data_IF_092101021791
#
_entry.id   IF_092101021791
#
_cell.length_a   1.000
_cell.length_b   1.000
_cell.length_c   1.000
_cell.angle_alpha   90.00
_cell.angle_beta   90.00
_cell.angle_gamma   90.00
#
_symmetry.space_group_name_H-M   'P 1'
#
loop_
_entity.id
_entity.type
_entity.pdbx_description
1 polymer ?
#
# COMPACT_ATOMS: atom_id res chain seq x y z
N UNK A 1 -12.30 17.18 23.24
CA UNK A 1 -11.42 16.15 23.20
C UNK A 1 -11.39 15.56 21.40
N UNK A 2 -11.42 15.52 20.46
CA UNK A 2 -11.93 14.68 19.88
C UNK A 2 -11.68 13.70 20.06
N UNK A 3 -12.63 12.76 19.46
CA UNK A 3 -12.96 11.46 18.96
C UNK A 3 -11.82 10.87 17.95
N UNK A 4 -11.33 9.80 18.68
CA UNK A 4 -10.23 9.33 17.56
C UNK A 4 -11.52 8.56 16.30
N UNK A 5 -10.55 8.94 15.28
CA UNK A 5 -11.43 7.95 14.26
C UNK A 5 -11.51 6.36 14.23
N UNK A 6 -11.12 5.48 15.16
CA UNK A 6 -10.92 4.37 15.82
C UNK A 6 -12.17 4.09 16.40
N UNK A 7 -12.64 4.99 17.76
CA UNK A 7 -13.28 4.91 18.57
C UNK A 7 -14.95 5.14 17.68
N UNK A 8 -15.26 6.07 16.77
CA UNK A 8 -16.18 6.13 15.93
C UNK A 8 -16.15 4.96 15.06
N UNK A 9 -15.30 4.23 13.94
CA UNK A 9 -15.33 3.10 13.79
C UNK A 9 -15.72 1.98 14.26
N UNK A 10 -15.50 1.92 15.34
CA UNK A 10 -15.88 1.12 16.81
C UNK A 10 -17.35 1.11 16.78
N UNK A 11 -18.01 2.17 17.58
CA UNK A 11 -19.06 2.30 17.92
C UNK A 11 -19.39 2.23 16.19
N UNK A 12 -19.48 2.09 15.33
CA UNK A 12 -20.34 2.59 14.31
C UNK A 12 -20.72 1.05 13.61
N UNK A 13 -19.44 0.26 13.20
CA UNK A 13 -18.95 -1.14 13.41
C UNK A 13 -20.04 -2.38 14.30
N UNK A 14 -19.94 -1.80 15.62
CA UNK A 14 -20.26 -2.63 16.35
C UNK A 14 -22.08 -3.10 16.66
N UNK A 15 -22.12 -1.42 16.34
CA UNK A 15 -23.85 -0.88 16.26
C UNK A 15 -24.30 -1.66 15.19
N UNK A 16 -23.69 -1.53 14.28
CA UNK A 16 -24.55 -2.00 12.68
C UNK A 16 -24.49 -3.76 12.70
N UNK A 17 -23.47 -4.48 13.31
CA UNK A 17 -23.49 -5.91 13.40
C UNK A 17 -24.46 -6.12 14.50
N UNK A 18 -24.85 -5.55 15.47
CA UNK A 18 -25.76 -6.00 16.52
C UNK A 18 -27.08 -5.46 15.67
N UNK A 19 -27.39 -4.19 15.06
CA UNK A 19 -28.49 -4.25 14.20
C UNK A 19 -28.93 -5.55 13.36
N UNK A 20 -27.70 -5.78 12.55
CA UNK A 20 -28.10 -7.06 11.77
C UNK A 20 -28.26 -8.27 12.35
N UNK A 21 -27.55 -8.78 13.67
CA UNK A 21 -28.40 -9.50 14.93
C UNK A 21 -29.70 -9.33 15.00
N UNK A 22 -30.29 -8.40 15.43
CA UNK A 22 -31.65 -8.26 15.48
C UNK A 22 -32.26 -8.42 14.44
N UNK A 23 -31.99 -7.76 13.31
CA UNK A 23 -33.10 -7.96 12.40
C UNK A 23 -33.13 -9.55 11.67
N UNK A 24 -32.09 -10.20 11.78
CA UNK A 24 -32.38 -11.93 11.52
C UNK A 24 -33.07 -12.25 12.56
N UNK A 25 -32.70 -11.68 14.11
CA UNK A 25 -33.75 -12.68 15.18
C UNK A 25 -35.22 -12.09 14.72
N UNK A 26 -35.59 -10.99 14.81
CA UNK A 26 -37.13 -10.52 14.46
C UNK A 26 -37.48 -11.44 13.19
N UNK A 27 -36.44 -11.43 12.03
CA UNK A 27 -37.05 -12.02 10.84
C UNK A 27 -37.83 -13.45 11.03
N UNK A 28 -36.87 -14.09 11.77
CA UNK A 28 -36.99 -15.94 12.15
C UNK A 28 -38.60 -15.77 12.94
N UNK A 29 -38.53 -14.78 14.09
CA UNK A 29 -39.50 -14.76 14.66
C UNK A 29 -40.38 -14.77 14.23
N UNK A 30 -40.87 -13.88 12.87
CA UNK A 30 -41.57 -13.45 12.86
C UNK A 30 -42.58 -14.13 11.49
N UNK A 31 -41.41 -15.31 11.16
CA UNK A 31 -41.43 -16.64 10.28
C UNK A 31 -42.28 -18.19 11.30
N UNK A 32 -42.18 -17.94 12.76
CA UNK A 32 -42.48 -18.77 13.56
C UNK A 32 -41.23 -20.00 13.38
N UNK A 33 -40.22 -19.48 13.44
CA UNK A 33 -39.05 -19.98 13.27
C UNK A 33 -38.74 -20.50 14.74
N UNK A 34 -38.10 -21.72 15.59
CA UNK A 34 -38.49 -21.70 16.70
C UNK A 34 -36.95 -21.52 17.68
N UNK A 35 -36.98 -21.76 18.61
CA UNK A 35 -35.76 -20.61 19.34
C UNK A 35 -34.29 -21.32 19.11
N UNK A 36 -34.63 -22.96 19.34
CA UNK A 36 -33.23 -23.33 18.95
C UNK A 36 -32.75 -23.48 17.36
N UNK A 37 -33.91 -22.75 16.45
CA UNK A 37 -32.95 -22.69 14.83
C UNK A 37 -33.12 -21.42 15.05
N UNK A 38 -33.33 -20.30 15.73
CA UNK A 38 -32.90 -19.16 16.43
C UNK A 38 -31.57 -18.96 16.49
N UNK A 39 -31.27 -19.29 17.64
CA UNK A 39 -30.20 -19.17 18.35
C UNK A 39 -28.89 -20.19 17.80
N UNK A 40 -29.42 -21.31 16.66
CA UNK A 40 -28.80 -22.28 15.61
C UNK A 40 -28.14 -20.65 14.51
N UNK A 41 -28.79 -19.73 14.39
CA UNK A 41 -28.57 -19.36 13.21
C UNK A 41 -27.49 -17.52 13.78
N UNK A 42 -28.55 -17.29 15.12
CA UNK A 42 -27.77 -15.67 15.33
C UNK A 42 -26.95 -15.89 16.26
N UNK A 43 -26.53 -17.70 17.15
CA UNK A 43 -25.46 -17.69 17.74
C UNK A 43 -24.18 -17.58 16.89
N UNK A 44 -23.93 -17.80 16.21
CA UNK A 44 -22.44 -17.88 15.66
C UNK A 44 -22.24 -16.57 15.03
N UNK A 45 -23.62 -15.50 14.99
CA UNK A 45 -23.41 -14.29 14.28
C UNK A 45 -22.76 -13.51 15.97
N UNK A 46 -23.73 -13.51 17.20
CA UNK A 46 -23.28 -12.94 18.37
C UNK A 46 -21.62 -12.93 18.69
N UNK A 47 -21.40 -14.61 18.44
CA UNK A 47 -20.19 -14.82 18.59
C UNK A 47 -19.04 -14.19 18.11
N UNK A 48 -19.46 -14.34 16.49
CA UNK A 48 -18.31 -13.48 15.78
C UNK A 48 -18.28 -11.98 15.97
N UNK A 49 -19.82 -11.40 16.55
CA UNK A 49 -19.88 -9.92 17.10
C UNK A 49 -18.69 -9.77 18.86
N UNK A 50 -18.44 -10.68 19.02
CA UNK A 50 -17.57 -10.82 20.42
C UNK A 50 -16.35 -10.56 19.89
N UNK A 51 -16.00 -11.55 18.93
CA UNK A 51 -14.72 -11.69 18.26
C UNK A 51 -13.97 -10.00 18.21
N UNK A 52 -15.19 -9.19 17.04
CA UNK A 52 -15.16 -8.18 16.36
C UNK A 52 -15.08 -6.74 17.71
N UNK A 53 -15.74 -6.95 18.54
CA UNK A 53 -15.39 -6.15 19.69
C UNK A 53 -13.78 -6.30 20.23
N UNK A 54 -13.49 -7.29 20.81
CA UNK A 54 -12.29 -7.85 21.56
C UNK A 54 -11.24 -7.50 20.43
N UNK A 55 -11.26 -7.29 18.96
CA UNK A 55 -10.38 -7.14 17.62
C UNK A 55 -10.49 -5.26 17.67
N UNK A 56 -11.42 -4.71 17.95
CA UNK A 56 -11.39 -3.37 18.44
C UNK A 56 -10.71 -2.75 19.65
N UNK A 57 -11.26 -3.81 20.44
CA UNK A 57 -10.30 -3.21 21.77
C UNK A 57 -8.61 -3.28 21.49
N UNK A 58 -8.13 -3.73 20.91
CA UNK A 58 -6.96 -3.89 20.61
C UNK A 58 -6.35 -3.19 19.46
N UNK A 59 -7.36 -2.97 18.68
CA UNK A 59 -6.85 -1.61 17.63
C UNK A 59 -6.81 -0.55 18.90
N UNK A 60 -7.83 -0.29 19.77
CA UNK A 60 -7.95 1.22 20.87
C UNK A 60 -6.13 0.63 21.26
N UNK A 61 -6.07 -0.28 21.97
CA UNK A 61 -4.43 -0.25 23.04
C UNK A 61 -3.44 -0.03 21.87
N UNK A 62 -3.60 -0.70 20.09
CA UNK A 62 -2.77 -0.16 19.50
C UNK A 62 -2.16 0.75 19.28
N UNK A 63 -3.47 1.81 18.75
CA UNK A 63 -3.43 3.22 18.71
C UNK A 63 -2.59 3.68 20.03
N UNK A 64 -3.14 3.95 21.27
CA UNK A 64 -2.72 4.55 22.67
C UNK A 64 -1.08 4.08 22.14
N UNK A 65 -0.53 2.80 22.16
CA UNK A 65 0.81 2.64 22.41
C UNK A 65 1.72 3.68 21.08
N UNK A 66 0.98 3.46 19.80
CA UNK A 66 1.52 4.66 18.64
C UNK A 66 1.43 5.54 19.64
N UNK A 67 0.74 6.33 19.74
CA UNK A 67 0.79 7.98 20.32
C UNK A 67 1.68 7.96 21.15
N UNK A 68 1.87 7.17 22.38
CA UNK A 68 2.56 7.67 23.16
C UNK A 68 4.38 7.20 22.90
N UNK A 69 4.46 6.25 21.02
CA UNK A 69 5.37 5.92 21.03
C UNK A 69 5.99 7.74 19.85
N UNK A 70 5.01 8.03 19.10
CA UNK A 70 4.82 9.40 18.37
C UNK A 70 5.55 10.45 19.16
N UNK A 71 4.84 11.12 20.75
CA UNK A 71 5.06 11.44 21.99
C UNK A 71 6.54 11.35 22.04
N UNK A 72 7.02 9.76 22.29
CA UNK A 72 8.39 10.09 22.79
C UNK A 72 9.43 10.03 21.23
N UNK A 73 9.22 10.23 20.15
CA UNK A 73 9.93 10.39 18.99
C UNK A 73 9.87 11.82 19.12
N UNK A 74 9.06 12.57 19.14
CA UNK A 74 9.26 14.03 19.21
C UNK A 74 9.61 14.57 20.32
N UNK A 75 9.74 13.99 21.50
CA UNK A 75 10.75 14.52 22.59
C UNK A 75 11.93 14.25 22.22
N UNK A 76 12.42 12.97 22.06
CA UNK A 76 13.98 12.67 21.47
C UNK A 76 13.96 13.57 20.17
N UNK A 77 13.36 14.02 19.32
CA UNK A 77 14.07 14.99 17.92
C UNK A 77 14.33 16.24 18.95
N UNK A 78 13.49 16.61 19.85
CA UNK A 78 13.28 17.91 20.02
C UNK A 78 14.14 18.22 21.35
N UNK A 79 15.04 16.86 21.82
CA UNK A 79 16.52 16.79 22.55
C UNK A 79 17.52 17.07 21.84
N UNK A 80 17.21 16.32 20.48
CA UNK A 80 18.59 16.01 19.57
C UNK A 80 18.67 17.95 18.70
N UNK A 81 17.90 18.40 18.84
CA UNK A 81 17.12 19.30 17.73
C UNK A 81 18.49 20.62 19.09
N UNK A 82 17.73 20.72 19.96
CA UNK A 82 18.47 21.06 20.96
C UNK A 82 19.98 20.89 21.70
N UNK A 83 20.11 19.99 21.46
CA UNK A 83 22.10 19.28 21.22
C UNK A 83 22.51 19.67 20.47
N UNK A 84 21.82 19.87 18.82
CA UNK A 84 23.01 20.27 17.94
C UNK A 84 22.79 21.76 17.71
N UNK A 85 22.58 22.27 18.91
CA UNK A 85 22.33 23.85 19.05
C UNK A 85 21.72 25.03 18.23
N UNK A 86 19.99 24.08 18.14
CA UNK A 86 19.15 24.71 17.38
C UNK A 86 18.25 25.69 18.67
N UNK A 87 18.74 26.99 18.71
CA UNK A 87 17.74 27.66 19.37
C UNK A 87 16.40 28.32 18.83
N UNK A 88 15.77 27.12 19.41
CA UNK A 88 14.31 27.75 19.54
C UNK A 88 13.52 29.13 20.37
N UNK A 89 13.74 30.07 19.43
CA UNK A 89 12.85 30.85 19.38
C UNK A 89 11.31 30.76 19.41
N UNK A 90 10.75 30.43 20.73
CA UNK A 90 9.75 30.59 21.06
C UNK A 90 9.08 32.13 21.33
N UNK A 91 9.19 32.96 20.07
CA UNK A 91 8.77 33.88 19.63
C UNK A 91 7.14 34.36 20.62
N UNK A 92 7.62 34.54 21.98
CA UNK A 92 7.05 35.33 22.71
C UNK A 92 7.64 36.83 22.48
N UNK A 93 6.86 37.36 21.87
CA UNK A 93 6.88 38.88 21.63
C UNK A 93 7.01 39.75 22.92
N UNK A 94 8.06 39.82 22.82
CA UNK A 94 8.12 41.09 24.16
C UNK A 94 9.92 41.68 24.37
N UNK A 95 10.27 42.00 23.58
CA UNK A 95 10.91 43.99 23.85
C UNK A 95 12.47 43.81 24.28
N UNK A 96 13.23 44.57 23.84
CA UNK A 96 14.32 45.17 24.48
C UNK A 96 16.12 45.00 24.21
N UNK A 97 16.16 45.43 23.42
CA UNK A 97 17.62 46.41 23.26
C UNK A 97 19.09 45.62 23.32
N UNK A 98 19.64 45.83 22.72
CA UNK A 98 21.35 46.25 22.74
C UNK A 98 22.46 44.96 22.97
N UNK A 99 23.50 44.96 22.94
CA UNK A 99 24.58 45.87 21.82
C UNK A 99 25.78 44.47 21.71
N UNK A 100 26.49 45.26 20.67
CA UNK A 100 27.92 44.94 20.22
C UNK A 100 28.94 43.76 21.40
N UNK A 101 29.47 42.86 20.57
CA UNK A 101 30.91 43.46 19.77
C UNK A 101 31.55 42.11 19.04
N UNK A 102 32.66 42.35 18.18
CA UNK A 102 33.38 41.46 17.57
C UNK A 102 34.02 40.17 17.86
N UNK A 103 34.65 39.02 17.94
CA UNK A 103 35.80 38.60 17.00
C UNK A 103 36.29 37.23 16.97
N UNK A 104 36.64 36.68 15.76
CA UNK A 104 37.38 35.93 15.41
C UNK A 104 37.68 34.54 16.37
N UNK A 105 37.56 33.12 15.83
CA UNK A 105 38.39 32.53 15.52
C UNK A 105 37.95 31.26 14.47
N UNK A 106 38.85 30.80 13.79
CA UNK A 106 38.49 29.49 12.89
C UNK A 106 38.19 28.20 13.58
N UNK A 107 36.97 27.10 12.70
CA UNK A 107 36.83 26.45 12.53
C UNK A 107 35.97 25.63 11.30
N UNK A 108 36.31 25.90 10.30
CA UNK A 108 36.20 25.12 9.11
C UNK A 108 35.41 23.39 9.64
N UNK A 109 34.22 22.86 9.84
CA UNK A 109 34.25 21.84 9.85
C UNK A 109 33.01 22.32 8.45
N UNK A 110 33.48 21.24 7.11
CA UNK A 110 33.06 20.88 6.17
C UNK A 110 31.59 20.27 6.50
N UNK A 111 31.04 21.19 5.92
CA UNK A 111 28.96 20.34 5.70
C UNK A 111 29.60 18.86 5.11
N UNK A 112 29.27 17.88 5.89
CA UNK A 112 29.08 16.52 4.73
C UNK A 112 28.64 17.03 3.52
N UNK A 113 29.48 16.80 2.45
CA UNK A 113 28.59 16.73 1.04
C UNK A 113 27.98 15.00 0.87
N UNK A 114 26.50 15.56 1.11
CA UNK A 114 25.93 14.33 0.68
C UNK A 114 25.61 14.80 -0.56
N UNK A 115 26.45 14.37 -1.50
CA UNK A 115 26.88 14.62 -2.58
C UNK A 115 25.81 14.73 -3.27
N UNK A 116 25.40 15.73 -4.19
CA UNK A 116 24.61 15.54 -5.36
C UNK A 116 24.28 15.11 -6.09
N UNK A 117 25.38 14.43 -6.70
CA UNK A 117 25.71 13.22 -7.93
C UNK A 117 24.81 11.87 -6.92
N UNK A 118 24.67 11.62 -5.88
CA UNK A 118 23.72 10.59 -5.17
C UNK A 118 22.31 10.97 -5.58
N UNK A 119 21.43 12.15 -5.15
CA UNK A 119 20.45 12.23 -5.63
C UNK A 119 20.40 12.71 -6.89
N UNK A 120 20.77 13.28 -7.76
CA UNK A 120 20.75 13.39 -8.88
C UNK A 120 20.39 11.61 -9.72
N UNK A 121 21.86 10.90 -9.63
CA UNK A 121 21.69 9.31 -10.20
C UNK A 121 20.48 8.61 -9.37
N UNK A 122 19.94 8.50 -8.40
CA UNK A 122 19.03 7.91 -7.97
C UNK A 122 17.55 8.77 -8.49
N UNK A 123 17.74 9.67 -8.69
CA UNK A 123 16.32 10.70 -9.97
C UNK A 123 16.24 10.01 -11.55
N UNK A 124 17.35 10.58 -11.90
CA UNK A 124 17.85 9.74 -13.47
C UNK A 124 17.29 8.14 -13.28
N UNK A 125 17.53 7.35 -12.17
CA UNK A 125 17.39 5.78 -12.38
C UNK A 125 16.00 5.81 -12.35
N UNK A 126 15.36 6.00 -11.65
CA UNK A 126 13.63 6.51 -11.35
C UNK A 126 13.27 6.88 -12.73
N UNK A 127 13.58 7.94 -12.90
CA UNK A 127 12.94 8.09 -14.34
C UNK A 127 13.00 7.14 -15.28
N UNK A 128 14.42 6.93 -15.10
CA UNK A 128 14.57 5.28 -16.54
C UNK A 128 13.90 4.56 -16.34
N UNK A 129 13.56 3.70 -14.85
CA UNK A 129 12.85 2.89 -14.61
C UNK A 129 11.32 2.81 -15.07
N UNK A 130 10.87 4.31 -14.75
CA UNK A 130 9.77 4.63 -15.23
C UNK A 130 9.14 4.82 -16.47
N UNK A 131 10.19 4.88 -17.64
CA UNK A 131 10.18 5.06 -18.91
C UNK A 131 10.31 3.45 -19.14
N UNK A 132 10.99 2.38 -18.74
CA UNK A 132 11.14 1.16 -19.06
C UNK A 132 9.90 0.52 -19.04
N UNK A 133 9.01 0.60 -17.72
CA UNK A 133 7.57 0.13 -17.69
C UNK A 133 6.84 0.74 -18.33
N UNK A 134 6.96 1.88 -18.89
CA UNK A 134 6.32 2.32 -19.97
C UNK A 134 6.22 2.29 -21.28
N UNK A 135 7.24 1.44 -21.83
CA UNK A 135 7.35 0.88 -23.09
C UNK A 135 6.96 -0.27 -22.53
N UNK A 136 7.37 -1.50 -21.57
CA UNK A 136 7.00 -2.73 -21.61
C UNK A 136 5.44 -3.01 -21.18
N UNK A 137 4.75 -1.54 -20.94
CA UNK A 137 3.24 -1.89 -20.77
C UNK A 137 2.51 -0.93 -21.78
N UNK A 138 3.51 -0.72 -23.25
CA UNK A 138 2.61 0.10 -23.72
C UNK A 138 1.51 -0.57 -24.54
N UNK A 139 0.77 -0.13 -25.60
CA UNK A 139 -0.21 -1.14 -25.99
C UNK A 139 0.24 -2.13 -26.85
N UNK A 140 -0.20 -3.09 -27.70
CA UNK A 140 -0.04 -4.59 -28.47
C UNK A 140 -0.28 -3.93 -29.52
N UNK A 141 0.59 -3.48 -30.66
CA UNK A 141 0.75 -2.96 -32.43
C UNK A 141 0.07 -4.43 -32.79
N UNK A 142 -1.14 -4.00 -34.10
CA UNK A 142 -1.53 -5.54 -34.93
C UNK A 142 -0.06 -6.18 -35.35
N UNK A 143 0.87 -5.38 -35.50
CA UNK A 143 2.16 -6.50 -36.21
C UNK A 143 2.40 -7.40 -35.21
N UNK A 144 2.66 -7.04 -33.76
CA UNK A 144 2.71 -7.84 -32.51
C UNK A 144 1.80 -8.67 -32.30
N UNK A 145 0.53 -8.59 -32.64
CA UNK A 145 -0.26 -9.64 -32.17
C UNK A 145 -0.34 -10.53 -32.95
N UNK A 146 -0.65 -10.07 -34.32
CA UNK A 146 -0.58 -11.28 -35.35
C UNK A 146 0.44 -12.72 -34.97
N UNK A 147 1.91 -12.25 -34.54
CA UNK A 147 3.06 -13.25 -34.55
C UNK A 147 2.76 -14.08 -33.40
N UNK A 148 1.69 -13.72 -32.11
CA UNK A 148 1.29 -14.40 -31.38
C UNK A 148 0.74 -15.79 -31.92
N UNK A 149 1.09 -17.03 -31.47
CA UNK A 149 0.65 -18.14 -31.86
C UNK A 149 -0.95 -18.25 -31.61
N UNK A 150 -2.04 -18.70 -32.00
CA UNK A 150 -3.41 -18.71 -32.08
C UNK A 150 -3.65 -19.69 -30.48
N UNK A 151 -2.82 -20.70 -30.82
CA UNK A 151 -2.60 -21.42 -29.75
C UNK A 151 -2.56 -20.97 -27.88
N UNK A 152 -1.48 -19.73 -27.88
CA UNK A 152 -1.34 -18.86 -27.23
C UNK A 152 -2.45 -17.63 -26.80
N UNK A 153 -2.84 -17.18 -27.64
CA UNK A 153 -3.89 -16.13 -27.66
C UNK A 153 -5.19 -16.82 -27.84
N UNK A 154 -5.34 -17.90 -27.17
CA UNK A 154 -6.68 -18.74 -27.25
C UNK A 154 -7.72 -18.01 -28.13
N UNK A 155 -9.13 -17.22 -26.89
CA UNK A 155 -9.71 -16.40 -27.07
C UNK A 155 -9.95 -15.09 -27.10
N UNK A 156 -8.78 -14.85 -26.97
CA UNK A 156 -8.92 -13.50 -26.65
C UNK A 156 -8.41 -12.20 -27.82
N UNK A 157 -9.07 -11.33 -28.09
CA UNK A 157 -9.03 -10.27 -29.04
C UNK A 157 -7.59 -9.20 -28.53
N UNK A 158 -7.46 -8.42 -30.03
CA UNK A 158 -6.08 -7.53 -29.25
C UNK A 158 -6.75 -6.32 -28.50
N UNK A 159 -7.94 -5.76 -28.44
CA UNK A 159 -8.82 -5.05 -27.73
C UNK A 159 -9.01 -5.20 -26.68
N UNK A 160 -8.99 -6.63 -25.87
CA UNK A 160 -9.36 -6.75 -24.60
C UNK A 160 -7.70 -7.09 -24.27
N UNK A 161 -6.53 -7.78 -24.71
CA UNK A 161 -5.58 -7.43 -24.03
C UNK A 161 -5.10 -6.41 -23.79
N UNK A 162 -4.82 -5.61 -24.94
CA UNK A 162 -4.64 -3.87 -24.48
C UNK A 162 -5.37 -3.19 -23.66
N UNK A 163 -6.73 -3.81 -22.93
CA UNK A 163 -7.57 -3.06 -22.11
C UNK A 163 -7.13 -3.54 -21.04
N UNK A 164 -6.64 -4.66 -20.82
CA UNK A 164 -6.03 -4.88 -19.46
C UNK A 164 -4.84 -4.90 -19.59
N UNK A 165 -3.78 -4.95 -20.44
CA UNK A 165 -2.67 -4.11 -20.15
C UNK A 165 -2.68 -2.44 -19.77
N UNK A 166 -3.67 -1.81 -20.03
CA UNK A 166 -4.03 -0.60 -19.41
C UNK A 166 -3.97 -0.67 -18.02
N UNK A 167 -5.10 -1.91 -17.50
CA UNK A 167 -5.25 -1.47 -16.03
C UNK A 167 -3.98 -2.07 -15.69
N UNK A 168 -2.65 -3.15 -16.02
CA UNK A 168 -1.78 -3.63 -15.30
C UNK A 168 -0.42 -2.39 -15.27
N UNK A 169 -0.85 -1.60 -16.35
CA UNK A 169 0.18 -0.15 -15.97
C UNK A 169 -0.69 0.37 -15.10
N UNK A 170 -1.92 0.90 -14.88
CA UNK A 170 -2.44 1.79 -13.97
C UNK A 170 -2.07 1.38 -12.43
N UNK A 171 -2.17 0.05 -11.96
CA UNK A 171 -1.82 -1.09 -10.91
C UNK A 171 -0.39 -0.69 -10.51
N UNK A 172 1.00 -1.07 -11.60
CA UNK A 172 2.00 -0.30 -11.38
C UNK A 172 2.52 0.45 -11.05
N UNK A 173 1.90 1.87 -12.15
CA UNK A 173 1.96 3.08 -11.53
C UNK A 173 1.44 3.59 -10.11
N UNK A 174 0.36 3.09 -9.90
CA UNK A 174 -0.10 3.52 -7.90
C UNK A 174 1.03 2.93 -7.49
N UNK A 175 1.56 1.57 -7.48
CA UNK A 175 2.50 0.72 -6.45
C UNK A 175 3.85 1.95 -6.97
N UNK A 176 4.34 2.30 -8.35
CA UNK A 176 5.48 2.09 -8.00
C UNK A 176 5.82 4.21 -8.28
N UNK A 177 4.62 4.53 -9.05
CA UNK A 177 4.64 5.96 -9.68
C UNK A 177 4.14 6.90 -9.11
N UNK A 178 2.98 6.60 -8.48
CA UNK A 178 2.06 7.81 -7.76
C UNK A 178 2.26 7.80 -5.97
N UNK A 179 3.17 6.88 -5.68
CA UNK A 179 3.99 6.87 -4.00
C UNK A 179 4.21 8.05 -3.89
N UNK A 180 3.68 9.51 -3.73
CA UNK A 180 4.21 10.82 -3.56
C UNK A 180 3.97 10.48 -1.85
N UNK A 181 3.85 9.38 -1.78
CA UNK A 181 4.09 9.40 0.55
C UNK A 181 4.10 7.78 0.46
N UNK A 182 5.49 7.34 1.14
CA UNK A 182 5.99 6.03 1.10
C UNK A 182 4.66 5.90 2.03
N UNK A 183 3.82 4.78 1.86
CA UNK A 183 2.97 4.38 2.32
C UNK A 183 3.07 4.05 3.67
N UNK A 184 2.89 4.94 4.79
CA UNK A 184 2.91 4.70 6.38
C UNK A 184 2.64 3.60 6.90
N UNK A 185 1.83 2.70 6.47
CA UNK A 185 1.78 1.17 6.86
C UNK A 185 2.22 0.59 5.88
N UNK A 186 3.25 0.21 5.87
CA UNK A 186 4.25 -1.39 5.32
C UNK A 186 5.34 -1.64 5.99
N UNK A 187 5.17 -1.74 7.47
CA UNK A 187 5.89 -2.45 8.06
C UNK A 187 5.66 -4.01 8.34
N UNK A 188 4.73 -4.27 7.78
CA UNK A 188 4.65 -5.87 8.08
C UNK A 188 4.64 -6.57 6.68
N UNK A 189 4.49 -6.17 5.57
CA UNK A 189 4.82 -7.21 4.32
C UNK A 189 6.62 -7.54 4.66
N UNK A 190 6.86 -8.87 5.65
CA UNK A 190 7.74 -9.35 5.33
C UNK A 190 8.84 -9.28 3.95
N UNK A 191 9.69 -8.41 4.14
CA UNK A 191 10.92 -8.50 3.29
C UNK A 191 11.80 -9.80 3.15
N UNK A 192 11.02 -11.23 3.31
CA UNK A 192 11.44 -12.14 2.14
C UNK A 192 12.24 -11.35 0.59
N UNK A 193 13.02 -10.56 0.96
CA UNK A 193 13.22 -10.01 -0.79
C UNK A 193 13.88 -11.71 -1.22
N UNK A 194 12.91 -12.31 -2.00
CA UNK A 194 13.17 -13.51 -2.94
C UNK A 194 14.47 -12.92 -3.73
N UNK A 195 15.91 -12.87 -3.70
CA UNK A 195 16.65 -13.06 -4.44
C UNK A 195 16.68 -12.64 -5.86
N UNK A 196 15.40 -13.76 -6.75
CA UNK A 196 15.09 -13.69 -7.92
C UNK A 196 13.91 -12.26 -8.73
N UNK A 197 13.39 -11.78 -7.48
CA UNK A 197 12.30 -10.42 -7.01
C UNK A 197 13.66 -9.06 -7.14
N UNK A 198 15.16 -9.06 -6.56
CA UNK A 198 15.67 -8.13 -6.03
C UNK A 198 15.78 -7.01 -7.36
N UNK A 199 15.64 -5.86 -7.47
CA UNK A 199 15.77 -5.13 -8.26
C UNK A 199 14.64 -5.02 -9.42
N UNK A 200 13.52 -5.82 -9.73
CA UNK A 200 12.87 -6.12 -10.34
C UNK A 200 11.23 -4.72 -10.09
N UNK A 201 10.65 -4.37 -10.97
CA UNK A 201 9.16 -3.90 -10.45
C UNK A 201 8.13 -5.36 -10.50
N UNK A 202 7.27 -5.69 -10.01
CA UNK A 202 6.64 -6.37 -9.94
C UNK A 202 5.17 -6.23 -8.57
N UNK A 203 4.40 -7.32 -8.87
CA UNK A 203 3.05 -7.25 -8.15
C UNK A 203 2.98 -8.83 -8.21
N UNK A 204 2.31 -9.02 -6.87
CA UNK A 204 1.59 -10.40 -6.17
C UNK A 204 0.60 -11.03 -7.36
N UNK A 205 0.51 -11.92 -7.58
CA UNK A 205 -0.89 -12.55 -8.56
C UNK A 205 -2.04 -12.25 -8.15
N UNK A 206 -2.29 -12.39 -6.78
CA UNK A 206 -3.12 -12.14 -5.37
C UNK A 206 -3.59 -10.94 -5.88
N UNK A 207 -2.79 -10.00 -5.46
CA UNK A 207 -3.25 -8.22 -5.25
C UNK A 207 -3.43 -7.54 -6.91
N UNK A 208 -2.97 -8.72 -8.28
CA UNK A 208 -3.16 -7.78 -9.34
C UNK A 208 -4.61 -8.25 -9.79
N UNK A 209 -4.95 -9.47 -9.19
CA UNK A 209 -6.17 -10.54 -9.67
C UNK A 209 -7.76 -10.06 -8.58
N UNK A 210 -7.21 -9.56 -7.19
CA UNK A 210 -8.38 -8.48 -6.54
C UNK A 210 -8.01 -7.39 -7.31
N UNK A 211 -7.68 -6.64 -7.85
CA UNK A 211 -8.23 -5.20 -8.65
C UNK A 211 -8.69 -5.74 -10.07
N UNK A 212 -9.07 -6.88 -10.51
CA UNK A 212 -9.43 -7.07 -12.12
C UNK A 212 -11.17 -7.69 -11.28
N UNK A 213 -11.95 -7.53 -12.70
CA UNK A 213 -13.64 -7.93 -12.40
C UNK A 213 -13.53 -9.21 -12.84
N UNK A 214 -14.49 -10.00 -12.41
CA UNK A 214 -14.82 -11.45 -12.88
C UNK A 214 -14.35 -11.52 -14.04
N UNK A 215 -14.58 -10.58 -14.97
CA UNK A 215 -15.02 -10.81 -16.79
C UNK A 215 -12.93 -11.10 -17.04
N UNK A 216 -12.46 -9.86 -16.24
CA UNK A 216 -11.14 -9.66 -16.28
C UNK A 216 -10.12 -10.65 -15.90
N UNK A 217 -10.29 -11.24 -15.01
CA UNK A 217 -10.17 -12.41 -14.70
C UNK A 217 -9.98 -13.73 -15.29
N UNK A 218 -11.22 -13.78 -16.05
CA UNK A 218 -11.51 -14.91 -17.20
C UNK A 218 -9.96 -14.27 -18.17
N UNK A 219 -10.17 -13.48 -19.14
CA UNK A 219 -9.24 -12.90 -19.99
C UNK A 219 -8.09 -12.55 -19.87
N UNK A 220 -7.80 -12.27 -18.09
CA UNK A 220 -6.25 -12.80 -17.21
C UNK A 220 -5.62 -14.45 -17.86
N UNK A 221 -6.73 -15.48 -17.95
CA UNK A 221 -5.73 -16.24 -18.35
C UNK A 221 -5.63 -16.54 -19.51
N UNK A 222 -6.00 -16.23 -20.68
CA UNK A 222 -5.43 -15.71 -21.92
C UNK A 222 -4.38 -14.54 -22.16
N UNK A 223 -5.01 -13.92 -21.62
CA UNK A 223 -3.71 -12.36 -21.89
C UNK A 223 -1.99 -12.59 -21.29
N UNK A 224 -1.95 -13.30 -20.08
CA UNK A 224 -0.79 -13.27 -19.33
C UNK A 224 0.10 -14.33 -20.40
N UNK A 225 -0.17 -15.53 -20.64
CA UNK A 225 0.80 -16.15 -22.46
C UNK A 225 1.17 -14.90 -23.18
N UNK A 226 0.33 -14.20 -23.72
CA UNK A 226 0.38 -13.96 -24.81
C UNK A 226 1.33 -12.59 -24.35
N UNK A 227 1.52 -12.01 -22.75
CA UNK A 227 2.25 -10.91 -22.17
C UNK A 227 3.46 -11.59 -22.39
N UNK A 228 3.74 -12.64 -21.72
CA UNK A 228 5.25 -13.38 -21.73
C UNK A 228 5.81 -13.87 -23.63
N UNK A 229 4.84 -14.25 -24.23
CA UNK A 229 5.72 -14.22 -25.56
C UNK A 229 6.06 -13.54 -25.92
N UNK A 230 5.46 -11.73 -25.84
CA UNK A 230 6.05 -10.90 -26.28
C UNK A 230 6.71 -10.05 -25.23
N UNK A 231 7.47 -11.18 -24.26
CA UNK A 231 8.68 -10.46 -22.90
C UNK A 231 8.36 -9.05 -22.29
N UNK A 232 6.73 -9.23 -22.21
CA UNK A 232 6.65 -7.60 -21.77
C UNK A 232 6.35 -8.05 -20.27
N UNK A 233 6.30 -9.27 -19.81
CA UNK A 233 5.59 -9.19 -18.06
C UNK A 233 6.75 -10.62 -18.42
N UNK A 234 6.82 -11.13 -16.76
CA UNK A 234 7.81 -12.44 -16.66
C UNK A 234 6.65 -13.18 -15.56
N UNK A 235 6.76 -14.35 -15.26
CA UNK A 235 5.95 -14.99 -13.82
C UNK A 235 7.43 -15.52 -13.40
N UNK A 236 7.58 -14.92 -11.84
CA UNK A 236 8.02 -15.65 -10.86
C UNK A 236 7.58 -16.23 -9.88
N UNK A 237 7.85 -17.46 -9.82
CA UNK A 237 7.23 -18.43 -8.71
C UNK A 237 8.31 -18.89 -7.40
N UNK A 238 7.91 -18.35 -6.60
CA UNK A 238 8.93 -18.17 -5.52
C UNK A 238 8.53 -19.46 -4.84
N UNK A 239 7.42 -19.94 -4.51
CA UNK A 239 7.07 -20.80 -3.77
C UNK A 239 5.08 -21.60 -4.46
N UNK A 240 5.00 -22.79 -4.21
CA UNK A 240 3.55 -23.28 -4.80
C UNK A 240 2.08 -22.39 -4.15
N UNK A 241 2.29 -21.63 -3.88
CA UNK A 241 1.83 -20.32 -3.01
C UNK A 241 1.89 -18.60 -3.52
N UNK A 242 3.27 -18.81 -4.06
CA UNK A 242 4.37 -16.90 -4.20
C UNK A 242 3.97 -16.92 -5.43
N UNK A 243 2.93 -16.41 -6.47
CA UNK A 243 3.22 -15.76 -7.44
C UNK A 243 3.26 -14.63 -7.97
N UNK A 244 4.54 -14.17 -8.76
CA UNK A 244 4.45 -12.55 -8.81
C UNK A 244 4.55 -12.47 -10.62
N UNK A 245 4.00 -11.12 -11.07
CA UNK A 245 4.37 -10.42 -12.28
C UNK A 245 5.14 -9.52 -12.10
N UNK A 246 6.28 -9.99 -12.63
CA UNK A 246 6.88 -8.45 -13.00
C UNK A 246 7.37 -7.86 -14.41
N UNK A 247 7.53 -6.60 -14.19
CA UNK A 247 7.80 -5.90 -15.62
C UNK A 247 9.03 -6.21 -16.06
N UNK A 248 9.18 -6.54 -17.65
CA UNK A 248 10.63 -6.93 -18.47
C UNK A 248 10.95 -5.25 -18.61
N UNK A 249 12.24 -4.85 -17.85
CA UNK A 249 12.17 -3.76 -18.02
C UNK A 249 13.65 -4.15 -18.86
N UNK A 250 13.47 -2.85 -19.71
CA UNK A 250 14.81 -3.59 -21.45
C UNK A 250 15.32 -2.15 -21.72
#
# INVERSE_FOLDING_TARGET
MLRSVVDVAREECLKQSQCKVERYYNSMLKFGASDTDINRVTGSLIEKNKELADLLHDIELLEKKLKGLEETDMEQKLLHFKELGGILEETSLKGTASSECDMDDVSKSEPISWSDNQMQSNRRRYSFLVSQLKKSLRSVETGEFILIPSKTRGRIGRLELNQLLKKIDEIFSDKYVCQKRPPLALKNAKKQDHEKLKGRWYISLNELLVRFTSKEKISWKFALPCLLYLKRLEEVRVDDNNVFIAAVLS
#
